data_IF_263077419492
#
_entry.id   IF_263077419492
#
_cell.length_a   1.000
_cell.length_b   1.000
_cell.length_c   1.000
_cell.angle_alpha   90.00
_cell.angle_beta   90.00
_cell.angle_gamma   90.00
#
_symmetry.space_group_name_H-M   'P 1'
#
loop_
_entity.id
_entity.type
_entity.pdbx_description
1 polymer ?
#
# COMPACT_ATOMS: atom_id res chain seq x y z
N UNK A 1 1.95 -7.08 18.03
CA UNK A 1 1.33 -7.17 17.58
C UNK A 1 0.07 -6.08 17.94
N UNK A 2 -0.14 -5.08 16.90
CA UNK A 2 -0.77 -3.84 17.26
C UNK A 2 -2.44 -3.71 16.15
N UNK A 3 -3.22 -3.29 16.52
CA UNK A 3 -4.34 -2.45 15.61
C UNK A 3 -4.27 -1.36 15.48
N UNK A 4 -4.02 -1.49 13.88
CA UNK A 4 -4.07 0.00 13.06
C UNK A 4 -4.94 -0.09 12.03
N UNK A 5 -5.27 1.39 11.99
CA UNK A 5 -6.11 1.76 10.00
C UNK A 5 -5.09 1.55 9.04
N UNK A 6 -5.60 1.08 8.20
CA UNK A 6 -5.47 1.27 6.95
C UNK A 6 -6.25 1.93 5.84
N UNK A 7 -5.76 2.72 5.29
CA UNK A 7 -6.99 3.40 4.30
C UNK A 7 -6.80 2.95 3.17
N UNK A 8 -7.96 2.19 2.09
CA UNK A 8 -8.38 1.65 0.66
C UNK A 8 -9.32 2.65 -0.02
N UNK A 9 -9.07 2.99 -0.77
CA UNK A 9 -9.92 3.39 -2.35
C UNK A 9 -11.11 2.38 -2.44
N UNK A 10 -12.58 3.08 -2.81
CA UNK A 10 -12.89 1.91 -3.30
C UNK A 10 -12.65 0.32 -4.31
N UNK A 11 -11.60 1.06 -5.75
CA UNK A 11 -10.77 -0.16 -6.04
C UNK A 11 -10.62 -0.92 -5.26
N UNK A 12 -9.73 -0.73 -5.09
CA UNK A 12 -8.42 -1.28 -3.91
C UNK A 12 -9.58 -2.17 -2.73
N UNK A 13 -10.34 -1.76 -2.26
CA UNK A 13 -11.43 -2.29 -1.31
C UNK A 13 -12.06 -3.60 -2.09
N UNK A 14 -12.30 -3.41 -3.58
CA UNK A 14 -12.53 -4.72 -4.17
C UNK A 14 -12.02 -5.65 -4.25
N UNK A 15 -11.03 -5.20 -4.62
CA UNK A 15 -9.63 -6.17 -5.24
C UNK A 15 -9.28 -6.77 -3.44
N UNK A 16 -9.21 -6.62 -3.01
CA UNK A 16 -9.05 -7.23 -1.29
C UNK A 16 -10.37 -7.98 -1.16
N UNK A 17 -11.66 -7.83 -1.25
CA UNK A 17 -12.69 -8.42 -1.38
C UNK A 17 -12.49 -9.67 -2.22
N UNK A 18 -12.13 -9.42 -3.67
CA UNK A 18 -11.94 -10.37 -4.44
C UNK A 18 -11.09 -11.49 -4.19
N UNK A 19 -10.12 -11.09 -3.18
CA UNK A 19 -8.64 -11.70 -2.93
C UNK A 19 -7.71 -11.68 -4.58
N UNK A 20 -7.50 -10.43 -4.89
CA UNK A 20 -6.90 -10.38 -5.98
C UNK A 20 -5.74 -8.95 -5.05
N UNK A 21 -6.13 -8.69 -4.27
CA UNK A 21 -5.18 -7.88 -3.62
C UNK A 21 -4.63 -8.13 -2.62
N UNK A 22 -2.99 -8.29 -1.76
CA UNK A 22 -2.50 -9.10 -0.79
C UNK A 22 -1.67 -8.51 -0.20
N UNK A 23 -1.28 -7.43 -1.06
CA UNK A 23 -0.06 -6.23 -0.92
C UNK A 23 -0.31 -4.81 -1.29
N UNK A 24 0.35 -3.72 -0.33
CA UNK A 24 0.40 -3.17 -0.56
C UNK A 24 1.39 -2.16 -0.69
N UNK A 25 2.05 -0.68 -1.18
CA UNK A 25 3.38 0.21 -1.14
C UNK A 25 2.62 1.65 -0.26
N UNK A 26 3.49 2.31 0.12
CA UNK A 26 3.78 3.32 1.25
C UNK A 26 4.89 3.93 0.83
N UNK A 27 4.48 5.12 0.51
CA UNK A 27 5.77 6.11 0.98
C UNK A 27 6.66 5.70 1.98
N UNK A 28 7.78 5.79 1.90
CA UNK A 28 8.87 5.97 2.62
C UNK A 28 9.10 7.43 2.91
N UNK A 29 8.74 7.69 4.25
CA UNK A 29 8.66 9.30 4.13
C UNK A 29 9.44 10.19 5.37
N UNK A 30 10.56 11.21 5.51
CA UNK A 30 11.15 11.35 4.73
C UNK A 30 11.43 10.52 3.67
N UNK A 31 11.77 10.50 2.32
CA UNK A 31 12.75 9.84 1.58
C UNK A 31 14.48 10.06 2.10
N UNK A 32 14.73 8.91 2.01
CA UNK A 32 16.10 8.14 2.32
C UNK A 32 17.10 8.81 1.54
N UNK A 33 18.24 9.42 1.42
CA UNK A 33 19.27 9.82 0.96
C UNK A 33 20.47 8.62 0.22
N UNK A 34 20.02 7.66 1.29
CA UNK A 34 20.81 6.51 1.02
C UNK A 34 20.41 5.05 0.79
N UNK A 35 20.99 4.15 1.18
CA UNK A 35 20.31 2.60 1.31
C UNK A 35 19.96 2.60 2.80
N UNK A 36 18.25 1.92 2.94
CA UNK A 36 18.11 1.39 4.21
C UNK A 36 18.25 0.30 4.40
N UNK A 37 18.54 0.00 5.49
CA UNK A 37 19.17 -1.84 5.99
C UNK A 37 18.54 -2.10 7.07
N UNK A 38 18.52 -3.26 6.99
CA UNK A 38 17.53 -3.99 8.13
C UNK A 38 18.64 -4.69 9.55
N UNK A 39 18.28 -3.87 10.51
CA UNK A 39 18.88 -3.67 11.15
C UNK A 39 18.58 -5.16 12.38
N UNK A 40 19.49 -5.55 13.30
CA UNK A 40 18.86 -6.64 14.50
C UNK A 40 19.38 -5.11 15.83
N UNK A 41 17.92 -4.69 16.34
CA UNK A 41 18.86 -4.13 17.37
C UNK A 41 18.12 -4.63 18.98
N UNK A 42 19.02 -5.98 18.60
CA UNK A 42 19.29 -6.00 20.51
C UNK A 42 17.73 -7.41 20.84
N UNK A 43 17.03 -7.75 19.78
CA UNK A 43 15.90 -8.58 19.86
C UNK A 43 15.42 -9.50 18.87
N UNK A 44 14.83 -10.57 19.14
CA UNK A 44 13.81 -11.31 17.87
C UNK A 44 13.48 -10.38 16.76
N UNK A 45 13.71 -9.20 16.68
CA UNK A 45 12.77 -7.96 16.06
C UNK A 45 13.41 -7.32 15.28
N UNK A 46 13.62 -7.71 13.97
CA UNK A 46 14.64 -6.65 12.92
C UNK A 46 13.91 -5.81 12.42
N UNK A 47 14.54 -4.55 12.65
CA UNK A 47 14.02 -3.05 12.05
C UNK A 47 14.34 -2.63 10.87
N UNK A 48 13.63 -2.29 9.87
CA UNK A 48 14.19 -1.47 8.62
C UNK A 48 14.50 0.40 9.25
N UNK A 49 15.89 0.61 8.70
CA UNK A 49 16.02 1.99 9.02
C UNK A 49 17.55 2.29 8.45
N UNK A 50 17.82 3.40 8.41
CA UNK A 50 19.53 3.44 8.58
C UNK A 50 19.97 3.13 9.65
N UNK A 51 20.85 2.65 9.88
CA UNK A 51 22.08 2.01 10.45
C UNK A 51 22.87 3.22 11.65
N UNK A 52 22.79 2.80 12.51
CA UNK A 52 23.57 3.35 13.72
C UNK A 52 24.58 4.80 13.01
N UNK A 53 24.74 5.59 13.87
CA UNK A 53 25.92 6.74 13.47
C UNK A 53 27.71 5.61 13.53
N UNK A 54 27.52 5.34 14.55
CA UNK A 54 28.53 4.01 14.52
C UNK A 54 28.72 2.97 13.10
N UNK A 55 27.43 2.46 13.00
CA UNK A 55 27.57 1.69 11.83
C UNK A 55 28.31 2.74 10.49
N UNK A 56 27.83 3.54 10.59
CA UNK A 56 27.95 4.65 9.38
C UNK A 56 28.85 4.94 9.37
N UNK A 57 29.87 5.12 9.44
CA UNK A 57 31.19 5.45 10.22
C UNK A 57 32.42 4.32 9.65
N UNK A 58 31.61 3.11 10.45
CA UNK A 58 32.97 1.79 9.69
C UNK A 58 32.22 1.41 8.18
N UNK A 59 31.19 1.85 7.85
CA UNK A 59 30.35 1.27 6.37
C UNK A 59 30.84 2.38 4.95
N UNK A 60 31.19 3.53 5.69
CA UNK A 60 31.77 4.31 4.76
C UNK A 60 30.47 5.24 3.76
N UNK A 61 30.50 5.91 2.43
CA UNK A 61 29.52 6.68 1.83
C UNK A 61 28.64 6.45 1.21
N UNK A 62 28.46 4.99 0.87
CA UNK A 62 26.90 4.64 1.13
C UNK A 62 25.85 5.36 1.79
N UNK A 63 25.72 5.43 3.13
CA UNK A 63 24.71 5.53 3.94
C UNK A 63 25.30 7.47 4.25
N UNK A 64 24.85 8.00 3.05
CA UNK A 64 24.57 9.89 3.85
C UNK A 64 23.82 9.89 4.68
N UNK A 65 24.53 10.06 5.60
CA UNK A 65 23.44 10.59 7.23
C UNK A 65 23.51 12.22 6.89
N UNK A 66 22.33 13.18 7.44
CA UNK A 66 22.50 14.74 7.98
C UNK A 66 23.55 14.56 9.45
N UNK A 67 24.67 14.86 9.42
CA UNK A 67 25.03 15.47 10.13
C UNK A 67 25.04 15.39 11.65
N UNK A 68 23.77 15.87 11.82
CA UNK A 68 23.43 16.45 13.21
C UNK A 68 22.02 15.35 13.43
N UNK A 69 22.11 14.41 13.05
CA UNK A 69 21.02 13.66 13.31
C UNK A 69 21.29 12.01 14.29
N UNK A 70 20.16 12.16 15.22
CA UNK A 70 20.52 11.07 16.33
C UNK A 70 19.90 10.01 15.79
N UNK A 71 20.60 9.03 16.95
CA UNK A 71 20.08 7.50 16.33
C UNK A 71 18.41 7.38 17.00
N UNK A 72 18.08 7.69 17.92
CA UNK A 72 16.68 8.07 17.91
C UNK A 72 15.93 8.33 17.07
N UNK A 73 16.57 9.61 16.83
CA UNK A 73 15.61 10.32 15.49
C UNK A 73 15.51 9.16 14.43
N UNK A 74 16.94 8.62 14.06
CA UNK A 74 16.78 7.72 12.94
C UNK A 74 15.34 6.76 12.70
N UNK A 75 15.27 6.09 14.11
CA UNK A 75 14.63 5.09 14.42
C UNK A 75 13.08 5.30 14.27
N UNK A 76 13.27 6.80 14.57
CA UNK A 76 11.59 7.45 14.56
C UNK A 76 11.08 8.07 13.35
N UNK A 77 12.14 8.04 12.88
CA UNK A 77 11.99 8.63 11.11
C UNK A 77 11.56 7.46 9.74
N UNK A 78 12.18 6.38 10.39
CA UNK A 78 12.57 5.47 9.48
C UNK A 78 11.70 3.88 9.53
N UNK A 79 11.00 4.50 10.68
CA UNK A 79 10.11 3.32 11.39
C UNK A 79 9.08 2.84 10.05
N UNK A 80 8.87 1.88 10.13
CA UNK A 80 7.76 1.07 9.17
C UNK A 80 6.44 1.48 9.72
N UNK A 81 5.05 1.60 9.14
CA UNK A 81 4.19 1.88 9.08
C UNK A 81 3.74 0.86 10.28
N UNK A 82 3.81 -0.17 9.76
CA UNK A 82 3.59 -1.85 10.22
C UNK A 82 4.11 -2.56 10.66
N UNK A 83 4.42 -3.20 11.14
CA UNK A 83 5.06 -4.57 11.49
C UNK A 83 4.16 -6.10 11.32
N UNK A 84 4.99 -7.09 11.20
CA UNK A 84 4.65 -8.33 11.27
C UNK A 84 3.45 -8.36 12.23
N UNK A 85 2.82 -9.57 11.93
CA UNK A 85 2.05 -9.42 12.99
C UNK A 85 0.51 -8.61 13.21
N UNK A 86 1.00 -7.45 12.94
CA UNK A 86 -0.12 -6.50 13.17
C UNK A 86 -1.27 -6.78 12.29
N UNK A 87 -2.86 -5.92 13.37
CA UNK A 87 -3.90 -5.87 12.68
C UNK A 87 -4.32 -4.92 11.71
N UNK A 88 -4.37 -5.24 10.95
CA UNK A 88 -5.17 -3.60 10.32
C UNK A 88 -6.77 -4.01 10.04
N UNK A 89 -7.30 -2.90 10.40
CA UNK A 89 -8.90 -2.53 10.18
C UNK A 89 -8.85 -1.31 9.46
N UNK A 90 -9.54 -2.25 7.76
CA UNK A 90 -9.52 -1.47 6.75
C UNK A 90 -10.45 -0.07 6.93
N UNK A 91 -10.31 1.26 6.37
CA UNK A 91 -10.95 2.06 6.20
C UNK A 91 -11.90 2.36 4.90
N UNK A 92 -12.84 2.42 4.70
CA UNK A 92 -13.02 2.47 3.03
C UNK A 92 -14.36 3.36 2.77
N UNK A 93 -14.59 4.03 1.52
CA UNK A 93 -15.73 5.27 1.69
C UNK A 93 -16.87 4.74 1.69
N UNK A 94 -17.82 5.10 3.00
CA UNK A 94 -18.81 4.54 3.46
C UNK A 94 -19.90 5.77 3.99
N UNK A 95 -21.34 4.82 4.02
CA UNK A 95 -22.56 5.85 4.64
C UNK A 95 -22.57 5.21 5.80
N UNK A 96 -23.10 6.29 7.50
CA UNK A 96 -23.81 5.60 8.34
C UNK A 96 -25.20 5.74 8.42
N UNK A 97 -26.23 4.92 7.17
CA UNK A 97 -27.57 5.06 7.16
C UNK A 97 -27.99 4.86 8.74
N UNK A 98 -28.10 4.29 9.84
CA UNK A 98 -28.80 4.10 11.16
C UNK A 98 -27.46 4.13 12.35
N UNK A 99 -27.74 4.35 13.43
CA UNK A 99 -27.25 3.78 14.46
C UNK A 99 -26.84 2.14 14.16
N UNK A 100 -25.37 2.03 14.21
CA UNK A 100 -24.80 0.79 13.90
C UNK A 100 -24.82 0.27 12.46
N UNK A 101 -25.56 0.84 11.61
CA UNK A 101 -25.73 0.26 10.21
C UNK A 101 -24.86 0.62 9.04
N UNK A 102 -24.18 0.68 8.54
CA UNK A 102 -23.23 1.25 7.30
C UNK A 102 -23.44 0.42 5.93
N UNK A 103 -23.33 1.44 5.48
CA UNK A 103 -23.12 1.16 3.79
C UNK A 103 -21.87 1.68 3.15
N UNK A 104 -21.19 0.47 2.33
CA UNK A 104 -20.05 0.67 1.71
C UNK A 104 -20.01 0.92 0.48
N UNK A 105 -18.89 2.05 -0.19
CA UNK A 105 -19.05 1.75 -1.64
C UNK A 105 -18.57 0.90 -2.67
N UNK A 106 -17.72 0.26 -1.62
CA UNK A 106 -17.06 -0.76 -2.73
C UNK A 106 -18.69 -2.42 -3.12
N UNK A 107 -19.20 -2.28 -2.47
CA UNK A 107 -20.22 -3.11 -2.56
C UNK A 107 -21.52 -2.43 -3.57
N UNK A 108 -21.66 -1.13 -3.61
CA UNK A 108 -23.12 -0.62 -3.78
C UNK A 108 -22.78 0.07 -5.57
N UNK A 109 -23.64 -1.05 -5.93
CA UNK A 109 -23.84 -0.92 -7.53
C UNK A 109 -24.93 0.04 -7.95
N UNK A 110 -25.70 0.30 -7.27
CA UNK A 110 -27.25 1.32 -7.59
C UNK A 110 -27.50 2.20 -6.89
N UNK A 111 -28.84 3.02 -7.34
CA UNK A 111 -29.36 4.29 -6.47
C UNK A 111 -28.79 4.70 -5.12
N UNK A 112 -28.78 5.66 -4.73
CA UNK A 112 -28.60 5.97 -3.62
C UNK A 112 -29.54 7.35 -2.66
N UNK A 113 -29.89 6.76 -1.86
CA UNK A 113 -31.78 7.55 -1.31
C UNK A 113 -31.23 9.32 -1.73
N UNK A 114 -32.06 10.07 -1.68
CA UNK A 114 -32.27 11.72 -1.63
C UNK A 114 -31.36 11.31 -0.25
N UNK A 115 -30.28 12.66 -0.13
CA UNK A 115 -30.20 13.02 1.35
C UNK A 115 -29.12 12.59 1.56
N UNK A 116 -28.39 11.37 1.54
CA UNK A 116 -27.32 10.41 1.87
C UNK A 116 -26.16 11.19 0.72
N UNK A 117 -25.31 11.04 1.53
CA UNK A 117 -23.68 11.45 1.15
C UNK A 117 -22.58 10.23 1.30
N UNK A 118 -21.97 9.92 0.39
CA UNK A 118 -20.55 8.96 0.95
C UNK A 118 -19.61 10.16 1.77
N UNK A 119 -19.01 9.42 2.70
CA UNK A 119 -18.38 9.69 3.67
C UNK A 119 -16.83 9.42 3.43
N UNK A 120 -16.06 10.19 2.85
CA UNK A 120 -14.54 9.46 3.04
C UNK A 120 -13.88 8.47 3.71
N UNK A 121 -13.23 7.42 3.56
CA UNK A 121 -12.79 6.76 4.34
C UNK A 121 -11.69 7.47 5.59
N UNK A 122 -10.91 7.96 5.68
CA UNK A 122 -10.89 8.85 6.94
C UNK A 122 -11.67 9.44 7.71
N UNK A 123 -12.65 9.31 7.63
CA UNK A 123 -14.23 9.59 8.42
C UNK A 123 -14.24 8.03 8.93
N UNK A 124 -14.00 6.75 8.81
CA UNK A 124 -14.65 5.73 9.09
C UNK A 124 -14.08 5.42 10.57
N UNK A 125 -15.29 5.10 11.38
CA UNK A 125 -14.74 4.88 12.47
C UNK A 125 -14.23 3.17 12.69
N UNK A 126 -13.56 2.49 13.63
CA UNK A 126 -12.73 1.30 13.90
C UNK A 126 -14.45 0.36 13.91
N UNK A 127 -15.42 0.69 14.66
CA UNK A 127 -16.36 -0.17 14.45
C UNK A 127 -17.24 -0.75 13.20
N UNK A 128 -17.09 0.59 12.37
CA UNK A 128 -17.73 0.30 11.00
C UNK A 128 -17.00 -0.65 10.23
N UNK A 129 -15.59 -1.00 10.34
CA UNK A 129 -14.79 -1.63 9.44
C UNK A 129 -15.08 -3.17 9.66
N UNK A 130 -15.19 -3.83 8.82
CA UNK A 130 -15.69 -5.20 8.16
C UNK A 130 -14.86 -5.74 7.46
N UNK A 131 -13.32 -5.31 6.93
CA UNK A 131 -12.23 -5.90 6.60
C UNK A 131 -10.89 -6.27 8.02
N UNK A 132 -10.31 -6.87 7.87
CA UNK A 132 -9.37 -7.21 9.01
C UNK A 132 -8.27 -7.77 8.27
N UNK A 133 -7.24 -7.16 8.22
CA UNK A 133 -5.77 -7.63 7.57
C UNK A 133 -4.83 -8.37 8.75
N UNK A 134 -4.32 -9.23 8.71
CA UNK A 134 -3.03 -9.79 9.34
C UNK A 134 -1.76 -9.18 8.50
N UNK A 135 -1.08 -8.09 8.83
CA UNK A 135 0.44 -8.33 8.38
C UNK A 135 1.12 -9.54 8.07
N UNK A 136 1.81 -10.15 7.23
CA UNK A 136 2.56 -11.18 7.03
C UNK A 136 3.55 -10.91 6.54
N UNK A 137 4.59 -10.11 5.88
CA UNK A 137 5.84 -9.49 5.88
C UNK A 137 5.41 -8.01 5.40
N UNK A 138 6.59 -7.37 5.93
CA UNK A 138 7.22 -5.48 5.60
C UNK A 138 8.32 -5.52 5.57
N UNK A 139 8.61 -5.01 4.34
CA UNK A 139 9.97 -4.79 3.71
C UNK A 139 10.28 -3.77 2.83
N UNK A 140 11.64 -2.90 2.47
CA UNK A 140 11.68 -1.57 1.80
C UNK A 140 12.42 -2.10 0.32
N UNK A 141 11.89 -1.62 -0.44
CA UNK A 141 12.32 -1.59 -1.95
C UNK A 141 12.29 -0.76 -2.53
N UNK A 142 12.69 -0.17 -3.88
CA UNK A 142 12.74 0.83 -4.35
C UNK A 142 11.15 0.61 -5.25
N UNK A 143 10.40 1.91 -5.38
CA UNK A 143 8.74 1.28 -6.18
C UNK A 143 8.98 0.31 -7.75
N UNK A 144 10.52 1.22 -9.00
CA UNK A 144 9.77 0.20 -9.63
C UNK A 144 10.94 -1.20 -9.91
N UNK A 145 11.43 -1.75 -8.55
CA UNK A 145 11.66 -2.81 -8.52
C UNK A 145 10.60 -4.06 -8.19
N UNK A 146 9.32 -3.58 -8.81
CA UNK A 146 8.17 -4.59 -8.56
C UNK A 146 8.02 -5.35 -9.64
N UNK A 147 7.68 -6.53 -9.36
CA UNK A 147 7.62 -7.65 -10.25
C UNK A 147 5.96 -7.63 -10.91
N UNK A 148 5.50 -8.08 -11.59
CA UNK A 148 4.55 -8.80 -12.62
C UNK A 148 3.58 -9.02 -11.09
N UNK A 149 4.40 -10.30 -10.48
CA UNK A 149 3.57 -10.70 -9.70
C UNK A 149 2.97 -9.95 -8.84
N UNK A 150 3.89 -8.84 -8.54
CA UNK A 150 3.47 -8.36 -6.63
C UNK A 150 2.79 -7.09 -7.74
N UNK A 151 2.53 -7.28 -8.57
CA UNK A 151 1.92 -5.97 -9.50
C UNK A 151 0.59 -6.68 -9.25
N UNK A 152 -0.12 -7.97 -9.72
CA UNK A 152 -1.01 -8.33 -9.17
C UNK A 152 -1.42 -8.54 -8.06
N UNK A 153 -0.75 -8.77 -6.61
CA UNK A 153 -1.15 -8.59 -5.61
C UNK A 153 -1.09 -7.30 -5.24
N UNK A 154 -0.68 -6.30 -5.67
CA UNK A 154 -1.63 -5.40 -5.42
C UNK A 154 -2.82 -4.58 -6.09
N UNK A 155 -3.69 -5.77 -6.62
CA UNK A 155 -4.57 -5.74 -6.92
C UNK A 155 -4.89 -5.26 -7.85
N UNK A 156 -3.83 -4.96 -9.05
CA UNK A 156 -4.24 -4.72 -10.33
C UNK A 156 -4.81 -5.53 -11.34
N UNK A 157 -5.94 -4.75 -12.46
CA UNK A 157 -6.29 -5.62 -13.32
C UNK A 157 -6.14 -5.80 -14.56
N UNK A 158 -5.57 -5.95 -15.35
CA UNK A 158 -4.67 -5.89 -16.52
C UNK A 158 -5.76 -4.98 -17.32
N UNK A 159 -7.05 -5.81 -17.27
CA UNK A 159 -8.20 -5.27 -17.95
C UNK A 159 -8.75 -4.18 -17.19
N UNK A 160 -8.27 -3.33 -16.80
CA UNK A 160 -9.10 -2.28 -15.93
C UNK A 160 -9.56 -1.04 -16.86
N UNK A 161 -10.26 -0.18 -16.70
CA UNK A 161 -10.86 0.54 -17.36
C UNK A 161 -9.89 1.62 -18.26
N UNK A 162 -8.82 2.11 -17.11
CA UNK A 162 -7.99 2.85 -18.01
C UNK A 162 -6.77 2.08 -18.96
N UNK A 163 -7.25 0.58 -19.31
CA UNK A 163 -6.90 0.06 -20.77
C UNK A 163 -7.25 0.52 -21.67
N UNK A 164 -8.83 0.92 -21.56
CA UNK A 164 -10.29 1.06 -22.05
C UNK A 164 -10.04 2.09 -22.94
N UNK A 165 -9.95 3.21 -22.06
CA UNK A 165 -9.97 4.43 -22.58
C UNK A 165 -8.80 5.12 -23.43
N UNK A 166 -8.16 4.20 -23.31
CA UNK A 166 -7.33 5.15 -24.79
C UNK A 166 -6.69 4.93 -26.19
N UNK A 167 -7.28 2.99 -26.10
CA UNK A 167 -7.39 2.88 -27.60
C UNK A 167 -8.42 2.01 -27.78
N UNK A 168 -9.65 1.28 -26.92
CA UNK A 168 -10.82 1.09 -27.69
C UNK A 168 -10.69 -0.67 -28.37
N UNK A 169 -9.17 -0.94 -27.72
CA UNK A 169 -8.80 -2.17 -28.22
C UNK A 169 -8.27 -3.50 -26.88
N UNK A 170 -9.10 -4.66 -26.88
CA UNK A 170 -8.35 -5.58 -26.36
C UNK A 170 -7.48 -6.62 -26.34
N UNK A 171 -6.32 -6.62 -26.26
CA UNK A 171 -5.49 -7.59 -26.54
C UNK A 171 -5.91 -9.34 -25.68
N UNK A 172 -6.80 -9.99 -26.72
CA UNK A 172 -7.43 -11.28 -26.41
C UNK A 172 -5.81 -12.37 -25.51
N UNK A 173 -5.92 -12.86 -24.82
CA UNK A 173 -5.00 -14.02 -24.66
C UNK A 173 -5.11 -15.21 -25.59
N UNK A 174 -6.13 -15.07 -26.88
CA UNK A 174 -5.95 -15.67 -27.60
C UNK A 174 -5.19 -15.10 -28.90
N UNK A 175 -4.25 -13.88 -29.03
CA UNK A 175 -4.22 -13.41 -30.27
C UNK A 175 -2.59 -12.94 -29.94
N UNK A 176 -1.72 -13.87 -30.13
CA UNK A 176 -0.13 -13.40 -29.76
C UNK A 176 0.37 -12.23 -31.06
N UNK A 177 -0.42 -11.71 -32.22
CA UNK A 177 -0.52 -10.70 -32.40
C UNK A 177 -1.03 -9.37 -32.52
N UNK A 178 -1.20 -9.64 -31.19
CA UNK A 178 -1.94 -7.94 -30.96
C UNK A 178 -1.17 -7.35 -30.20
N UNK A 179 0.16 -7.35 -30.10
CA UNK A 179 1.24 -6.08 -29.86
C UNK A 179 1.37 -5.42 -28.33
N UNK A 180 1.45 -6.84 -27.55
CA UNK A 180 1.51 -6.46 -26.37
C UNK A 180 0.89 -7.44 -25.28
N UNK A 181 1.38 -8.35 -24.62
CA UNK A 181 1.27 -8.55 -23.13
C UNK A 181 0.50 -7.43 -22.35
N UNK A 182 -0.12 -7.82 -21.54
CA UNK A 182 -0.99 -7.00 -20.50
C UNK A 182 -0.04 -7.05 -19.70
N UNK A 183 0.80 -5.55 -19.26
CA UNK A 183 1.40 -5.29 -18.36
C UNK A 183 0.96 -4.94 -17.50
N UNK A 184 1.34 -5.82 -16.76
CA UNK A 184 1.01 -5.64 -14.65
C UNK A 184 1.62 -4.51 -14.20
N UNK A 185 2.28 -4.34 -14.49
CA UNK A 185 3.56 -3.16 -14.39
C UNK A 185 2.70 -1.89 -14.48
N UNK A 186 2.56 -1.80 -15.84
CA UNK A 186 1.86 -0.56 -16.61
C UNK A 186 0.64 -0.20 -15.74
N UNK A 187 -0.40 -1.30 -15.47
CA UNK A 187 -1.60 -1.38 -14.97
C UNK A 187 -1.17 -0.17 -13.52
N UNK A 188 -0.29 -1.37 -13.15
CA UNK A 188 0.40 -0.55 -11.36
C UNK A 188 1.23 0.90 -11.56
N UNK A 189 1.84 1.00 -12.63
CA UNK A 189 2.17 2.74 -12.77
C UNK A 189 1.07 3.78 -12.71
N UNK A 190 0.37 3.45 -13.24
CA UNK A 190 -1.16 3.86 -13.52
C UNK A 190 -1.54 4.48 -12.50
N UNK A 191 -2.01 3.57 -11.70
CA UNK A 191 -2.62 3.20 -10.20
C UNK A 191 -2.08 3.80 -9.08
N UNK A 192 -0.29 3.61 -9.17
CA UNK A 192 0.64 4.80 -8.09
C UNK A 192 0.49 5.92 -8.52
N UNK A 193 0.39 7.01 -9.30
CA UNK A 193 0.57 8.06 -9.95
C UNK A 193 -1.00 8.57 -9.36
N UNK A 194 -2.43 7.79 -10.03
CA UNK A 194 -3.43 8.17 -9.47
C UNK A 194 -3.54 8.71 -8.11
N UNK A 195 -2.62 7.96 -7.10
CA UNK A 195 -2.51 8.17 -5.63
C UNK A 195 -2.01 9.04 -5.38
N UNK A 196 -0.91 9.73 -5.78
CA UNK A 196 0.00 10.56 -5.68
C UNK A 196 -0.62 12.14 -6.00
N UNK A 197 -0.32 13.16 -5.19
CA UNK A 197 -1.36 14.18 -5.80
C UNK A 197 0.06 14.91 -7.06
N UNK A 198 -0.62 15.82 -8.07
CA UNK A 198 -0.01 16.37 -8.93
C UNK A 198 1.10 17.15 -9.10
N UNK A 199 0.99 18.04 -7.70
CA UNK A 199 2.28 18.52 -7.49
C UNK A 199 3.75 17.45 -6.83
N UNK A 200 3.39 16.52 -6.31
CA UNK A 200 4.57 15.62 -5.37
C UNK A 200 4.61 14.61 -6.52
N UNK A 201 4.64 14.41 -7.95
CA UNK A 201 4.82 13.07 -8.56
C UNK A 201 5.94 13.50 -8.78
N UNK A 202 6.94 14.68 -8.90
CA UNK A 202 8.55 14.56 -9.29
C UNK A 202 9.03 13.72 -8.48
N UNK A 203 8.34 13.75 -7.24
CA UNK A 203 9.54 13.58 -5.78
C UNK A 203 8.75 12.05 -5.45
N UNK A 204 7.72 11.20 -5.56
CA UNK A 204 6.76 10.90 -5.05
C UNK A 204 5.84 9.55 -6.97
N UNK A 205 6.17 10.18 -7.59
CA UNK A 205 5.43 9.14 -8.78
C UNK A 205 6.71 7.87 -9.34
N UNK A 206 6.18 7.39 -10.17
CA UNK A 206 6.84 6.32 -10.85
C UNK A 206 8.05 6.85 -11.27
N UNK A 207 8.19 7.75 -11.77
CA UNK A 207 9.48 7.79 -12.49
C UNK A 207 10.23 8.68 -11.62
N UNK A 208 10.14 9.12 -10.32
CA UNK A 208 10.85 9.62 -9.24
C UNK A 208 11.55 7.96 -8.94
N UNK A 209 11.42 6.91 -8.82
CA UNK A 209 11.18 5.76 -8.62
C UNK A 209 11.72 5.97 -6.74
N UNK A 210 10.57 6.28 -5.50
CA UNK A 210 10.99 6.50 -4.66
C UNK A 210 10.58 5.06 -4.05
N UNK A 211 11.66 5.69 -2.75
CA UNK A 211 11.73 4.17 -1.80
C UNK A 211 9.82 3.72 -1.18
N UNK A 212 10.00 2.84 -0.95
CA UNK A 212 8.76 2.11 -0.45
C UNK A 212 8.67 1.02 0.50
N UNK A 213 7.45 1.25 1.08
CA UNK A 213 7.21 -0.03 2.31
C UNK A 213 6.33 -0.81 1.67
N UNK A 214 6.59 -2.06 1.16
CA UNK A 214 5.95 -3.03 1.12
C UNK A 214 5.41 -3.76 2.62
N UNK A 215 4.07 -3.65 2.40
CA UNK A 215 3.51 -4.09 3.23
C UNK A 215 2.37 -5.45 2.55
N UNK A 216 2.87 -6.92 3.29
CA UNK A 216 1.88 -8.10 2.65
C UNK A 216 1.22 -8.12 3.76
N UNK A 217 -0.10 -8.68 3.23
CA UNK A 217 -1.28 -9.31 4.72
C UNK A 217 -2.06 -10.30 3.71
N UNK A 218 -2.56 -11.18 4.46
CA UNK A 218 -3.59 -11.64 4.53
C UNK A 218 -5.06 -11.30 4.95
N UNK A 219 -6.06 -11.49 4.90
CA UNK A 219 -7.48 -11.71 5.33
C UNK A 219 -7.70 -12.61 7.01
N UNK A 220 -8.28 -11.66 7.93
CA UNK A 220 -8.24 -12.55 8.98
C UNK A 220 -9.66 -11.87 9.78
N UNK A 221 -10.01 -12.88 10.66
CA UNK A 221 -11.03 -12.34 11.53
C UNK A 221 -11.08 -11.03 12.49
N UNK A 222 -12.06 -10.48 12.63
CA UNK A 222 -11.89 -9.39 13.68
C UNK A 222 -11.27 -9.78 15.10
N UNK A 223 -10.15 -9.30 15.09
CA UNK A 223 -8.84 -9.20 16.31
C UNK A 223 -8.25 -10.07 16.11
N UNK A 224 -7.83 -10.66 14.85
CA UNK A 224 -6.64 -11.40 14.32
C UNK A 224 -6.57 -12.87 14.52
N UNK A 225 -8.04 -13.36 14.41
CA UNK A 225 -8.11 -14.88 14.46
C UNK A 225 -8.47 -15.14 13.03
N UNK A 226 -7.28 -16.50 12.43
CA UNK A 226 -7.68 -16.89 11.17
C UNK A 226 -9.18 -17.59 10.68
N UNK A 227 -9.59 -16.94 9.29
CA UNK A 227 -10.77 -17.59 8.45
C UNK A 227 -10.12 -18.80 8.38
N UNK A 228 -11.23 -20.03 8.79
CA UNK A 228 -10.86 -20.85 8.68
C UNK A 228 -11.78 -21.19 7.60
#
# INVERSE_FOLDING_TARGET
>A
MAIKPILFNTEMVRAILDRRKSCTRRIVNPQPQGRLCYTFAGGDCGTWGYPSKTAYENWGDEYKLPEDITDEELKRRWNPPYHTDDILYVRETFIQAAAHTFWYKANFELWMPEGLRWKPSIHMPKEAARIWLKVTDVRVERLQEITEEQACMEGTDPWDEACYENNGWHPTLSDPDSGGDPNMIDGFHKLWNSTIKKSDLDYYGWSANPWVWVIEFERCERGGVDER
#
